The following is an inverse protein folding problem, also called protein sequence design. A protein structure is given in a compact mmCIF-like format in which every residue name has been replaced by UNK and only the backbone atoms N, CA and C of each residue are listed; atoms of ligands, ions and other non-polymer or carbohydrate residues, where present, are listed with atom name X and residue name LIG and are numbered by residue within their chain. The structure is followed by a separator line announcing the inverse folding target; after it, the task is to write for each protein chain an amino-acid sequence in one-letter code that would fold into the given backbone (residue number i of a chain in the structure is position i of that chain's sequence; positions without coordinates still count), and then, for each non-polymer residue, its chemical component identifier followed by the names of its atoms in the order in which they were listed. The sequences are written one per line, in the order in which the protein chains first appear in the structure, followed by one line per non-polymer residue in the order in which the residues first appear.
data_IF_333232773644
#
_entry.id   IF_333232773644
#
_cell.length_a   1.000
_cell.length_b   1.000
_cell.length_c   1.000
_cell.angle_alpha   90.00
_cell.angle_beta   90.00
_cell.angle_gamma   90.00
#
_symmetry.space_group_name_H-M   'P 1'
#
loop_
_entity.id
_entity.type
_entity.pdbx_description
1 polymer ?
#
# COMPACT_ATOMS: atom_id res chain seq x y z
N UNK A 1 -5.42 13.73 -19.31
CA UNK A 1 -3.88 13.31 -18.93
C UNK A 1 -3.76 11.94 -19.23
N UNK A 2 -2.63 11.44 -20.27
CA UNK A 2 -2.64 10.18 -21.06
C UNK A 2 -2.40 9.33 -19.81
N UNK A 3 -2.71 7.91 -19.58
CA UNK A 3 -2.43 7.25 -19.09
C UNK A 3 -1.00 6.76 -18.60
N UNK A 4 -0.29 6.72 -19.66
CA UNK A 4 1.25 6.99 -19.76
C UNK A 4 1.96 7.67 -18.57
N UNK A 5 1.54 9.00 -19.18
CA UNK A 5 2.12 10.09 -17.67
C UNK A 5 1.46 10.05 -16.61
N UNK A 6 -0.04 9.66 -16.12
CA UNK A 6 -0.48 9.14 -15.23
C UNK A 6 0.04 8.15 -14.46
N UNK A 7 0.49 6.93 -15.20
CA UNK A 7 0.90 6.21 -14.51
C UNK A 7 2.36 6.26 -13.76
N UNK A 8 3.73 6.95 -15.10
CA UNK A 8 4.86 7.65 -14.58
C UNK A 8 4.59 8.65 -13.18
N UNK A 9 3.57 9.35 -13.24
CA UNK A 9 3.99 10.31 -11.82
C UNK A 9 3.64 9.36 -10.90
N UNK A 10 2.53 8.51 -10.80
CA UNK A 10 2.36 7.35 -9.66
C UNK A 10 3.45 6.67 -9.40
N UNK A 11 4.00 5.88 -10.43
CA UNK A 11 5.41 5.59 -10.28
C UNK A 11 6.05 6.19 -9.61
N UNK A 12 6.75 7.56 -9.63
CA UNK A 12 7.45 8.22 -8.85
C UNK A 12 7.51 9.00 -7.86
N UNK A 13 6.13 8.81 -7.13
CA UNK A 13 5.63 9.11 -5.99
C UNK A 13 5.87 8.02 -5.12
N UNK A 14 5.65 6.69 -5.43
CA UNK A 14 6.06 5.76 -5.04
C UNK A 14 7.04 5.08 -4.52
N UNK A 15 8.39 5.25 -5.58
CA UNK A 15 9.59 5.27 -5.48
C UNK A 15 10.36 6.43 -4.64
N UNK A 16 9.33 7.48 -4.59
CA UNK A 16 9.97 8.49 -3.36
C UNK A 16 9.62 7.79 -1.82
N UNK A 17 7.95 7.44 -1.81
CA UNK A 17 8.05 6.88 -0.58
C UNK A 17 8.42 6.03 -0.15
N UNK A 18 8.63 5.09 -0.82
CA UNK A 18 9.11 3.79 -0.43
C UNK A 18 11.42 4.49 -0.30
N UNK A 19 11.81 5.17 -0.98
CA UNK A 19 13.03 5.71 -0.59
C UNK A 19 12.97 6.81 0.83
N UNK A 20 11.78 7.19 1.02
CA UNK A 20 11.87 7.93 2.33
C UNK A 20 11.58 6.73 3.32
N UNK A 21 10.92 5.93 3.34
CA UNK A 21 11.19 4.63 4.17
C UNK A 21 12.07 3.91 4.30
N UNK A 22 13.45 3.66 3.30
CA UNK A 22 14.60 3.75 3.73
C UNK A 22 15.78 5.04 4.65
N UNK A 23 15.12 5.87 4.59
CA UNK A 23 15.88 6.76 5.44
C UNK A 23 15.18 7.10 6.67
N UNK A 24 14.11 6.48 7.11
CA UNK A 24 13.34 6.27 8.12
C UNK A 24 14.10 5.04 8.73
N UNK A 25 14.22 4.26 8.13
CA UNK A 25 15.30 3.14 8.77
C UNK A 25 16.72 3.30 9.01
N UNK A 26 17.18 4.18 8.03
CA UNK A 26 18.76 4.30 8.22
C UNK A 26 18.63 5.44 9.40
N UNK A 27 18.18 6.36 9.62
CA UNK A 27 18.54 7.66 11.03
C UNK A 27 17.64 7.03 12.47
N UNK A 28 17.20 5.85 12.31
CA UNK A 28 16.88 5.41 13.73
C UNK A 28 17.76 4.23 14.11
N UNK A 29 18.13 5.05 15.33
CA UNK A 29 19.52 4.47 16.00
C UNK A 29 19.14 2.64 16.73
N UNK A 30 17.79 2.23 16.53
CA UNK A 30 18.06 0.84 17.02
C UNK A 30 18.22 0.04 15.88
N UNK A 31 19.33 -1.08 15.74
CA UNK A 31 18.81 -2.09 14.66
C UNK A 31 17.56 -2.74 14.54
N UNK A 32 17.45 -3.00 12.70
CA UNK A 32 15.97 -3.23 13.22
C UNK A 32 15.27 -4.96 13.72
N UNK A 33 16.24 -5.52 14.58
CA UNK A 33 15.95 -6.33 15.03
C UNK A 33 15.05 -5.90 16.68
N UNK A 34 16.02 -4.67 17.16
CA UNK A 34 15.36 -4.64 17.87
C UNK A 34 14.12 -3.78 18.13
N UNK A 35 13.49 -3.41 16.80
CA UNK A 35 12.26 -2.46 16.78
C UNK A 35 11.06 -2.83 17.27
N UNK A 36 10.20 -2.72 18.25
CA UNK A 36 9.26 -3.33 18.69
C UNK A 36 7.95 -3.62 17.50
N UNK A 37 7.63 -4.74 17.56
CA UNK A 37 6.81 -5.67 16.41
C UNK A 37 5.89 -4.47 15.89
N UNK A 38 5.16 -3.59 16.31
CA UNK A 38 4.35 -2.68 16.08
C UNK A 38 5.03 -1.74 14.99
N UNK A 39 6.34 -1.23 15.15
CA UNK A 39 6.99 -0.31 14.35
C UNK A 39 7.39 -1.06 13.26
N UNK A 40 8.07 -2.58 13.62
CA UNK A 40 7.82 -3.51 12.05
C UNK A 40 6.82 -3.45 11.21
N UNK A 41 5.41 -3.37 11.99
CA UNK A 41 4.52 -3.57 11.48
C UNK A 41 4.01 -2.28 10.68
N UNK A 42 4.29 -1.32 11.44
CA UNK A 42 4.35 0.06 10.34
C UNK A 42 5.11 0.58 9.34
N UNK A 43 6.12 0.00 9.69
CA UNK A 43 7.50 -0.12 8.83
C UNK A 43 6.57 -0.82 7.36
N UNK A 44 5.95 -2.00 7.63
CA UNK A 44 5.48 -3.09 6.48
C UNK A 44 4.37 -2.71 5.67
N UNK A 45 3.37 -1.67 6.72
CA UNK A 45 2.24 -1.44 5.94
C UNK A 45 2.98 -0.04 4.91
N UNK A 46 3.63 0.93 5.66
CA UNK A 46 4.57 1.94 4.53
C UNK A 46 4.78 1.32 3.20
N UNK A 47 5.64 0.25 3.28
CA UNK A 47 6.96 -0.45 2.12
C UNK A 47 5.37 -1.09 1.23
N UNK A 48 4.91 -1.84 1.64
CA UNK A 48 3.47 -2.27 1.21
C UNK A 48 2.64 -1.28 0.76
N UNK A 49 2.60 -0.01 1.17
CA UNK A 49 1.39 0.85 0.65
C UNK A 49 2.36 1.80 -0.88
N UNK A 50 3.73 1.63 -0.90
CA UNK A 50 4.39 2.22 -1.98
C UNK A 50 5.07 1.67 -2.91
N UNK A 51 5.25 -0.36 -2.53
CA UNK A 51 5.52 -0.87 -3.81
C UNK A 51 4.06 -2.01 -4.44
N UNK A 52 2.84 -2.03 -4.02
CA UNK A 52 1.87 -2.65 -4.51
C UNK A 52 1.61 -1.51 -5.47
N UNK A 53 1.27 -0.32 -5.59
CA UNK A 53 1.12 1.23 -6.33
C UNK A 53 2.47 0.78 -7.34
N UNK A 54 3.33 0.62 -7.20
CA UNK A 54 4.78 0.91 -8.37
C UNK A 54 4.77 -0.40 -8.84
N UNK A 55 4.60 -1.73 -8.43
CA UNK A 55 4.40 -2.99 -9.28
C UNK A 55 3.19 -2.79 -9.94
N UNK A 56 2.40 -2.03 -9.74
CA UNK A 56 0.81 -2.13 -10.40
C UNK A 56 1.31 -1.36 -11.71
N UNK A 57 1.84 -0.03 -11.75
CA UNK A 57 2.04 0.74 -12.30
C UNK A 57 3.29 0.20 -13.53
N UNK A 58 4.62 -0.10 -12.97
CA UNK A 58 4.93 -1.24 -14.05
C UNK A 58 4.47 -2.11 -14.76
N UNK A 59 3.52 -2.63 -14.23
CA UNK A 59 2.79 -3.95 -15.28
C UNK A 59 2.11 -3.19 -16.47
N UNK A 60 1.01 -1.76 -15.84
CA UNK A 60 -0.03 -1.08 -16.67
C UNK A 60 1.26 -0.39 -17.66
N UNK A 61 2.82 0.11 -17.46
CA UNK A 61 3.66 0.54 -18.56
C UNK A 61 3.95 -0.59 -19.48
N UNK A 62 4.20 -1.48 -18.95
CA UNK A 62 4.46 -2.80 -19.50
C UNK A 62 3.65 -3.10 -20.62
N UNK A 63 2.31 -3.39 -20.60
CA UNK A 63 1.38 -3.50 -21.29
C UNK A 63 1.23 -2.73 -22.09
N UNK A 64 1.41 -1.73 -21.99
CA UNK A 64 1.20 -0.51 -22.96
C UNK A 64 1.96 -0.32 -23.61
N UNK A 65 3.56 -1.25 -23.88
CA UNK A 65 4.46 -1.44 -24.97
C UNK A 65 4.03 -2.27 -25.71
N UNK A 66 2.96 -3.01 -25.40
CA UNK A 66 2.98 -4.12 -26.48
C UNK A 66 1.54 -3.63 -27.74
N UNK A 67 2.05 -3.86 -29.41
CA UNK A 67 1.07 -2.97 -30.29
C UNK A 67 0.80 -4.41 -30.89
N UNK A 68 -0.50 -4.63 -31.14
CA UNK A 68 -1.33 -3.90 -31.10
C UNK A 68 -1.79 -3.60 -29.55
N UNK A 69 -2.83 -2.07 -28.54
CA UNK A 69 -2.49 -2.75 -27.67
C UNK A 69 -4.01 -3.25 -27.42
N UNK A 70 -3.96 -4.38 -25.81
CA UNK A 70 -4.61 -5.49 -26.27
C UNK A 70 -5.72 -4.93 -25.59
N UNK A 71 -7.68 -5.07 -25.96
CA UNK A 71 -8.59 -4.91 -25.84
C UNK A 71 -8.88 -4.69 -24.59
N UNK A 72 -8.52 -5.98 -23.52
CA UNK A 72 -8.56 -5.34 -22.28
C UNK A 72 -7.78 -5.31 -21.46
N UNK A 73 -6.60 -4.20 -21.91
CA UNK A 73 -5.18 -3.82 -20.92
C UNK A 73 -5.71 -3.80 -19.53
N UNK A 74 -6.96 -2.57 -19.21
CA UNK A 74 -7.43 -2.29 -17.79
C UNK A 74 -7.90 -3.58 -17.08
N UNK A 75 -8.56 -4.08 -17.82
CA UNK A 75 -8.70 -5.39 -16.81
C UNK A 75 -7.55 -6.25 -16.17
N UNK A 76 -6.96 -6.82 -17.23
CA UNK A 76 -5.80 -7.21 -16.97
C UNK A 76 -4.87 -6.69 -15.44
N UNK A 77 -4.61 -4.81 -15.77
CA UNK A 77 -4.13 -4.26 -14.42
C UNK A 77 -4.43 -4.48 -13.50
N UNK A 78 -6.33 -4.17 -13.23
CA UNK A 78 -6.69 -4.45 -12.16
C UNK A 78 -7.03 -5.91 -11.83
N UNK A 79 -7.39 -6.58 -12.50
CA UNK A 79 -6.81 -8.14 -11.69
C UNK A 79 -5.25 -8.14 -11.20
N UNK A 80 -4.33 -7.93 -11.89
CA UNK A 80 -3.41 -7.93 -11.36
C UNK A 80 -2.86 -7.09 -10.11
N UNK A 81 -3.62 -5.81 -10.01
CA UNK A 81 -3.30 -5.07 -8.79
C UNK A 81 -3.95 -5.55 -7.89
N UNK A 82 -5.64 -6.12 -8.15
CA UNK A 82 -6.42 -7.05 -7.03
C UNK A 82 -5.25 -7.91 -6.75
N UNK A 83 -4.91 -9.42 -6.96
CA UNK A 83 -3.87 -9.72 -6.64
C UNK A 83 -2.78 -9.40 -5.61
N UNK A 84 -2.05 -8.24 -6.02
CA UNK A 84 -1.48 -7.31 -5.13
C UNK A 84 -1.72 -7.15 -3.78
N UNK A 85 -3.30 -6.79 -3.99
CA UNK A 85 -3.39 -6.15 -2.87
C UNK A 85 -4.32 -6.89 -2.27
N UNK A 86 -4.78 -8.50 -2.58
CA UNK A 86 -4.94 -9.52 -1.58
C UNK A 86 -4.04 -10.41 -1.01
N UNK A 87 -2.65 -10.56 -1.63
CA UNK A 87 -1.48 -10.79 -0.99
C UNK A 87 -0.92 -10.06 0.13
N UNK A 88 -1.12 -8.59 -0.46
CA UNK A 88 -0.89 -7.75 1.07
C UNK A 88 -1.77 -7.64 1.80
N UNK A 89 -2.63 -7.85 1.79
CA UNK A 89 -4.01 -7.64 2.48
C UNK A 89 -3.85 -9.10 3.92
N UNK A 90 -3.53 -10.37 3.14
CA UNK A 90 -3.25 -11.55 3.65
C UNK A 90 -2.19 -11.27 4.46
N UNK A 91 -1.16 -11.17 3.95
CA UNK A 91 0.11 -10.80 4.54
C UNK A 91 -0.05 -10.25 6.17
N UNK A 92 -0.59 -9.18 5.60
CA UNK A 92 -0.65 -7.88 6.60
C UNK A 92 -1.33 -8.38 7.81
N UNK A 93 -2.78 -9.07 7.57
CA UNK A 93 -3.29 -9.91 8.52
C UNK A 93 -2.46 -11.02 9.25
N UNK A 94 -1.77 -11.83 8.74
CA UNK A 94 -0.74 -12.91 8.97
C UNK A 94 -0.34 -12.07 9.90
N UNK A 95 0.67 -10.73 10.02
CA UNK A 95 1.51 -9.99 11.09
C UNK A 95 1.03 -9.52 12.39
N UNK A 96 -0.64 -9.43 11.59
CA UNK A 96 -1.56 -8.36 12.44
C UNK A 96 -1.69 -9.75 14.16
N UNK A 97 -1.52 -11.09 13.25
CA UNK A 97 -2.48 -12.33 14.45
C UNK A 97 -0.76 -12.69 15.35
N UNK A 98 0.28 -12.06 14.77
CA UNK A 98 1.72 -12.24 15.57
C UNK A 98 1.52 -11.49 16.56
N UNK A 99 1.11 -10.06 16.19
CA UNK A 99 1.20 -9.33 17.26
C UNK A 99 0.48 -9.02 18.33
N UNK A 100 -0.44 -10.07 18.15
CA UNK A 100 -1.27 -10.89 19.28
C UNK A 100 -2.58 -9.34 19.78
N UNK A 101 -3.48 -9.98 20.16
CA UNK A 101 -4.77 -8.76 20.41
C UNK A 101 -4.42 -7.64 21.38
N UNK A 102 -3.94 -8.35 22.41
CA UNK A 102 -3.18 -7.14 23.95
C UNK A 102 -2.59 -6.01 22.98
N UNK A 103 -1.51 -5.96 21.61
CA UNK A 103 -0.94 -4.59 21.13
C UNK A 103 -2.14 -3.79 20.77
N UNK A 104 -3.12 -4.25 20.01
CA UNK A 104 -4.41 -3.68 19.47
C UNK A 104 -5.13 -2.89 20.43
N UNK A 105 -5.50 -3.97 21.84
CA UNK A 105 -5.90 -3.22 22.48
C UNK A 105 -5.74 -2.11 23.39
N UNK A 106 -3.95 -1.92 23.26
CA UNK A 106 -3.27 -0.96 23.77
C UNK A 106 -3.25 0.72 22.52
N UNK A 107 -3.67 0.36 21.22
CA UNK A 107 -3.78 1.39 20.76
C UNK A 107 -5.03 2.64 20.77
N UNK A 108 -5.87 2.47 21.30
CA UNK A 108 -6.85 3.37 21.70
C UNK A 108 -7.49 4.31 20.51
N UNK A 109 -7.39 5.78 20.19
CA UNK A 109 -7.93 5.60 19.49
C UNK A 109 -7.29 5.94 17.70
N UNK A 110 -5.75 5.08 17.57
CA UNK A 110 -5.91 4.44 16.73
C UNK A 110 -6.07 3.43 16.37
N UNK A 111 -7.07 2.46 16.66
CA UNK A 111 -7.86 1.18 16.16
C UNK A 111 -8.94 1.63 15.41
N UNK A 112 -9.39 3.26 16.05
CA UNK A 112 -10.40 3.77 14.93
C UNK A 112 -10.36 3.80 13.54
N UNK A 113 -8.88 4.83 13.17
CA UNK A 113 -8.26 4.90 12.05
C UNK A 113 -8.09 4.10 11.36
N UNK A 114 -7.05 2.77 12.12
CA UNK A 114 -6.74 1.49 11.54
C UNK A 114 -8.12 0.52 10.92
N UNK A 115 -9.21 0.58 11.68
CA UNK A 115 -10.57 -0.08 11.01
C UNK A 115 -11.27 0.67 9.86
N UNK A 116 -11.34 1.95 9.96
CA UNK A 116 -11.41 3.26 8.93
C UNK A 116 -11.34 3.12 7.25
N UNK A 117 -9.49 2.55 7.45
CA UNK A 117 -8.47 2.54 6.63
C UNK A 117 -8.21 1.09 5.48
N UNK A 118 -9.20 -0.14 6.65
CA UNK A 118 -9.12 -0.97 6.65
C UNK A 118 -10.96 -1.09 6.33
N UNK A 119 -11.83 -0.96 6.24
CA UNK A 119 -13.72 -0.80 5.54
C UNK A 119 -12.91 0.22 3.99
N UNK A 120 -11.96 1.30 4.07
CA UNK A 120 -11.69 1.75 2.85
C UNK A 120 -11.04 0.67 2.03
N UNK A 121 -9.93 -0.16 2.08
CA UNK A 121 -9.28 -0.62 1.47
C UNK A 121 -10.30 -1.90 1.10
N UNK A 122 -10.75 -2.39 1.48
CA UNK A 122 -11.86 -3.75 1.42
C UNK A 122 -12.84 -2.97 0.31
N UNK A 123 -13.44 -2.06 0.46
CA UNK A 123 -14.29 -1.15 -0.96
C UNK A 123 -13.15 -0.78 -1.72
N UNK A 124 -12.20 -0.36 -2.07
CA UNK A 124 -11.57 -0.08 -3.56
C UNK A 124 -10.89 -1.71 -3.89
N UNK A 125 -10.88 -2.86 -2.91
CA UNK A 125 -10.59 -3.75 -3.02
C UNK A 125 -11.72 -4.54 -4.08
N UNK A 126 -13.27 -4.55 -3.36
CA UNK A 126 -14.16 -4.49 -4.41
C UNK A 126 -14.47 -3.81 -5.74
N UNK A 127 -14.06 -2.65 -5.42
CA UNK A 127 -14.17 -1.63 -6.21
C UNK A 127 -13.18 -2.67 -7.70
N UNK A 128 -12.23 -2.60 -7.85
CA UNK A 128 -11.04 -3.16 -8.71
C UNK A 128 -11.69 -4.70 -9.36
N UNK A 129 -12.38 -5.35 -8.36
CA UNK A 129 -12.93 -6.50 -8.72
C UNK A 129 -14.12 -6.32 -9.69
N UNK A 130 -14.90 -5.45 -9.54
CA UNK A 130 -15.78 -4.62 -10.51
C UNK A 130 -15.46 -4.54 -11.62
N UNK A 131 -14.31 -3.56 -11.91
CA UNK A 131 -13.21 -3.14 -12.92
C UNK A 131 -12.72 -3.98 -13.29
N UNK A 132 -12.41 -5.23 -12.77
CA UNK A 132 -11.83 -6.18 -13.93
C UNK A 132 -12.80 -7.46 -14.62
N UNK A 133 -14.40 -7.43 -13.62
CA UNK A 133 -14.74 -7.88 -13.92
C UNK A 133 -15.89 -7.42 -15.60
N UNK A 134 -16.22 -6.51 -15.15
CA UNK A 134 -17.58 -5.39 -16.13
C UNK A 134 -16.64 -4.46 -16.79
N UNK A 135 -16.28 -3.50 -15.89
CA UNK A 135 -15.89 -2.10 -16.85
C UNK A 135 -14.80 -1.75 -17.19
N UNK A 136 -13.38 -2.44 -16.65
CA UNK A 136 -12.32 -2.14 -17.66
C UNK A 136 -11.79 -0.61 -17.95
N UNK A 137 -12.45 0.03 -16.86
CA UNK A 137 -11.75 1.75 -17.35
C UNK A 137 -10.69 2.01 -16.42
N UNK A 138 -9.74 2.70 -17.37
CA UNK A 138 -8.66 3.55 -16.58
C UNK A 138 -8.46 3.79 -15.00
N UNK A 139 -9.77 5.10 -15.03
CA UNK A 139 -9.64 5.69 -13.69
C UNK A 139 -10.19 5.07 -12.75
N UNK A 140 -10.79 3.72 -12.63
CA UNK A 140 -10.71 2.73 -11.21
C UNK A 140 -9.60 2.31 -11.08
N UNK A 141 -8.91 1.94 -12.02
CA UNK A 141 -7.28 1.13 -11.75
C UNK A 141 -6.30 2.40 -11.07
N UNK A 142 -6.91 3.38 -11.73
CA UNK A 142 -5.50 4.68 -11.27
C UNK A 142 -6.06 4.91 -9.83
N UNK A 143 -7.38 5.32 -9.15
CA UNK A 143 -8.14 5.66 -8.12
C UNK A 143 -7.65 4.58 -6.78
N UNK A 144 -7.18 3.15 -7.12
CA UNK A 144 -6.71 2.32 -6.16
C UNK A 144 -5.14 2.64 -6.05
N UNK A 145 -4.57 2.98 -7.35
CA UNK A 145 -3.70 3.43 -7.22
C UNK A 145 -3.02 4.65 -6.05
N UNK A 146 -3.80 5.48 -6.56
CA UNK A 146 -3.80 6.81 -5.45
C UNK A 146 -4.36 6.73 -3.92
N UNK A 147 -5.32 5.29 -3.62
CA UNK A 147 -5.47 5.59 -2.70
C UNK A 147 -4.26 5.12 -1.65
N UNK A 148 -3.64 4.12 -2.55
CA UNK A 148 -2.54 2.91 -1.66
C UNK A 148 -1.67 4.29 -1.55
N UNK A 149 -1.09 5.07 -2.16
CA UNK A 149 -0.02 6.27 -2.20
C UNK A 149 -0.63 6.80 -1.05
N UNK A 150 -2.03 7.63 -0.87
CA UNK A 150 -2.72 8.23 0.37
C UNK A 150 -2.28 7.82 1.35
N UNK A 151 -2.60 6.11 1.56
CA UNK A 151 -2.29 5.65 2.81
C UNK A 151 -0.90 5.07 3.37
N UNK A 152 -0.14 5.33 2.34
CA UNK A 152 1.24 5.10 2.13
C UNK A 152 2.00 6.65 2.70
N UNK A 153 1.56 7.71 2.14
CA UNK A 153 2.19 9.11 2.98
C UNK A 153 1.06 8.81 4.28
N UNK A 154 0.43 9.03 4.91
CA UNK A 154 0.06 8.99 6.15
C UNK A 154 0.38 8.05 7.09
N UNK A 155 0.75 6.72 6.90
CA UNK A 155 1.88 5.87 7.14
C UNK A 155 3.07 6.27 7.92
N UNK A 156 3.87 7.36 6.44
CA UNK A 156 4.68 7.87 6.63
C UNK A 156 4.76 8.81 7.39
N UNK A 157 3.80 10.09 7.43
CA UNK A 157 3.71 10.83 8.59
C UNK A 157 3.19 10.41 9.98
N UNK A 158 3.02 9.46 10.09
CA UNK A 158 2.39 8.65 11.43
C UNK A 158 3.62 8.13 12.16
N UNK A 159 4.48 7.42 11.18
CA UNK A 159 6.25 6.87 11.73
C UNK A 159 7.03 8.08 11.82
N UNK A 160 6.75 9.32 11.52
CA UNK A 160 7.65 10.47 12.02
C UNK A 160 6.94 11.11 13.22
N UNK A 161 5.70 11.18 13.21
CA UNK A 161 5.12 11.90 14.02
C UNK A 161 4.48 11.45 15.52
N UNK A 162 4.59 9.97 15.21
CA UNK A 162 4.10 9.14 16.56
C UNK A 162 5.78 9.25 17.34
N UNK A 163 5.54 9.39 18.82
CA UNK A 163 7.06 9.19 19.51
C UNK A 163 6.90 7.28 19.33
N UNK A 164 8.45 6.60 19.24
CA UNK A 164 8.91 5.49 19.49
C UNK A 164 8.27 4.84 20.81
N UNK A 165 7.58 3.61 20.62
CA UNK A 165 7.25 3.33 21.57
C UNK A 165 7.98 2.00 22.32
N UNK A 166 8.43 3.27 23.23
CA UNK A 166 9.68 2.72 24.28
C UNK A 166 8.82 1.22 24.84
N UNK A 167 9.94 -0.05 24.33
CA UNK A 167 9.48 -1.09 25.15
C UNK A 167 9.73 -1.13 26.78
N UNK A 168 8.82 -1.08 26.68
CA UNK A 168 9.12 -1.39 28.82
C UNK A 168 9.18 -2.75 28.68
N UNK A 169 10.79 -2.52 29.03
CA UNK A 169 11.27 -4.00 29.67
C UNK A 169 10.26 -4.85 30.31
#
# INVERSE_FOLDING_TARGET
MEPSEALTTAAQIAVALAGFAGVVVAFRSSSLHEWSLLDKFRLWLLLGSALVPLFSCLFGMLLLTIKPTPFPIWRWCSVFSLLLICIFGFLSRRRQSELGPAVIKKMGAYRYLFYVIAILGMAVGLLQAYNALVSGVFWLFYAAIMFQLAIGTLQFARLILLPPHTSTT
#
